data_IF_443756950443
#
_entry.id   IF_443756950443
#
_cell.length_a   1.000
_cell.length_b   1.000
_cell.length_c   1.000
_cell.angle_alpha   90.00
_cell.angle_beta   90.00
_cell.angle_gamma   90.00
#
_symmetry.space_group_name_H-M   'P 1'
#
loop_
_entity.id
_entity.type
_entity.pdbx_description
1 polymer ?
#
# COMPACT_ATOMS: atom_id res chain seq x y z
N UNK A 1 -72.95 28.31 -39.14
CA UNK A 1 -71.94 29.25 -39.39
C UNK A 1 -71.84 28.93 -40.61
N UNK A 2 -70.89 29.73 -42.01
CA UNK A 2 -70.50 29.20 -43.23
C UNK A 2 -70.65 30.69 -44.69
N UNK A 3 -69.76 31.83 -44.02
CA UNK A 3 -70.56 32.30 -45.05
C UNK A 3 -68.81 33.54 -45.44
N UNK A 4 -68.10 33.04 -44.59
CA UNK A 4 -66.53 33.38 -44.80
C UNK A 4 -65.07 32.94 -45.68
N UNK A 5 -65.89 31.66 -46.26
CA UNK A 5 -64.77 31.27 -46.66
C UNK A 5 -64.44 31.11 -48.54
N UNK A 6 -65.64 31.60 -48.74
CA UNK A 6 -65.68 32.15 -50.50
C UNK A 6 -65.38 33.69 -50.75
N UNK A 7 -65.30 34.51 -49.55
CA UNK A 7 -64.50 35.88 -50.09
C UNK A 7 -63.05 35.82 -49.85
N UNK A 8 -62.11 34.55 -49.76
CA UNK A 8 -60.85 34.83 -49.66
C UNK A 8 -60.22 34.13 -51.25
N UNK A 9 -61.07 33.60 -51.39
CA UNK A 9 -60.46 32.73 -52.92
C UNK A 9 -60.55 34.05 -53.27
N UNK A 10 -61.71 35.18 -53.90
CA UNK A 10 -61.82 35.90 -55.01
C UNK A 10 -60.91 36.84 -54.83
N UNK A 11 -60.32 36.91 -53.62
CA UNK A 11 -59.00 38.06 -53.00
C UNK A 11 -57.77 37.49 -53.87
N UNK A 12 -57.74 36.11 -53.48
CA UNK A 12 -56.27 35.34 -53.80
C UNK A 12 -56.10 35.51 -55.36
N UNK A 13 -57.56 34.81 -56.50
CA UNK A 13 -57.60 34.66 -57.73
C UNK A 13 -57.20 36.56 -58.34
N UNK A 14 -57.92 37.35 -57.40
CA UNK A 14 -57.70 38.79 -58.38
C UNK A 14 -56.01 38.89 -58.15
N UNK A 15 -55.65 38.61 -57.15
CA UNK A 15 -54.27 39.05 -56.63
C UNK A 15 -53.35 38.15 -57.87
N UNK A 16 -53.62 37.25 -58.05
CA UNK A 16 -52.96 36.32 -58.72
C UNK A 16 -52.97 36.94 -61.03
N UNK A 17 -54.17 37.59 -60.73
CA UNK A 17 -54.32 37.73 -62.37
C UNK A 17 -53.69 39.03 -62.42
N UNK A 18 -53.79 39.76 -60.85
CA UNK A 18 -52.68 40.85 -61.60
C UNK A 18 -51.22 41.19 -61.21
N UNK A 19 -50.76 39.73 -60.62
CA UNK A 19 -48.87 39.37 -60.66
C UNK A 19 -48.74 38.84 -61.77
N UNK A 20 -50.04 38.62 -62.80
CA UNK A 20 -49.38 38.35 -64.43
C UNK A 20 -49.33 39.39 -64.80
N UNK A 21 -50.05 40.86 -64.82
CA UNK A 21 -49.92 41.30 -65.82
C UNK A 21 -48.07 42.56 -65.38
N UNK A 22 -47.89 42.07 -64.49
CA UNK A 22 -46.03 42.84 -64.15
C UNK A 22 -45.00 41.73 -64.20
N UNK A 23 -45.06 40.99 -65.33
CA UNK A 23 -43.75 40.18 -65.75
C UNK A 23 -42.81 41.37 -66.69
N UNK A 24 -41.90 41.57 -65.98
CA UNK A 24 -40.88 41.98 -67.22
C UNK A 24 -40.89 41.18 -69.10
N UNK A 25 -40.91 41.90 -69.90
CA UNK A 25 -40.41 40.68 -71.13
C UNK A 25 -39.73 40.18 -71.50
N UNK A 26 -39.30 39.15 -71.69
CA UNK A 26 -38.05 38.54 -72.16
C UNK A 26 -36.88 39.17 -72.40
N UNK A 27 -37.41 40.07 -73.48
CA UNK A 27 -36.41 41.56 -74.03
C UNK A 27 -35.83 41.98 -73.21
N UNK A 28 -36.19 42.92 -72.30
CA UNK A 28 -36.47 43.89 -71.37
C UNK A 28 -35.35 42.95 -70.05
N UNK A 29 -35.73 41.54 -69.51
CA UNK A 29 -34.81 41.30 -68.95
C UNK A 29 -33.57 40.89 -69.37
N UNK A 30 -33.13 40.78 -70.72
CA UNK A 30 -31.92 40.25 -71.03
C UNK A 30 -31.34 41.60 -71.47
N UNK A 31 -31.76 42.82 -71.59
CA UNK A 31 -31.29 44.07 -71.39
C UNK A 31 -30.69 44.47 -70.19
N UNK A 32 -31.51 44.17 -69.23
CA UNK A 32 -31.27 45.19 -67.66
C UNK A 32 -29.95 43.78 -67.39
N UNK A 33 -30.04 42.30 -67.62
CA UNK A 33 -28.87 41.63 -67.84
C UNK A 33 -27.69 42.03 -68.30
N UNK A 34 -27.78 42.68 -69.50
CA UNK A 34 -26.63 42.95 -70.21
C UNK A 34 -26.14 44.09 -69.70
N UNK A 35 -26.87 45.22 -69.02
CA UNK A 35 -26.33 46.19 -68.31
C UNK A 35 -25.69 46.18 -67.51
N UNK A 36 -26.16 45.01 -66.58
CA UNK A 36 -25.75 44.63 -64.90
C UNK A 36 -24.43 43.98 -65.59
N UNK A 37 -24.04 43.15 -66.41
CA UNK A 37 -22.77 42.85 -66.48
C UNK A 37 -21.78 43.29 -66.74
N UNK A 38 -22.18 44.22 -67.82
CA UNK A 38 -21.52 45.57 -68.15
C UNK A 38 -20.72 46.45 -67.14
N UNK A 39 -21.83 46.39 -66.36
CA UNK A 39 -21.44 47.45 -65.03
C UNK A 39 -20.19 46.54 -63.87
N UNK A 40 -20.04 45.04 -64.27
CA UNK A 40 -19.49 44.07 -63.39
C UNK A 40 -18.26 43.94 -63.48
N UNK A 41 -17.69 44.22 -64.70
CA UNK A 41 -16.08 43.47 -65.20
C UNK A 41 -15.44 45.26 -64.61
N UNK A 42 -15.97 46.15 -63.62
CA UNK A 42 -15.25 46.99 -63.19
C UNK A 42 -14.38 46.99 -61.74
N UNK A 43 -13.67 45.95 -61.94
CA UNK A 43 -12.84 46.03 -60.69
C UNK A 43 -12.88 45.17 -59.10
N UNK A 44 -12.68 44.20 -59.24
CA UNK A 44 -12.54 43.15 -58.44
C UNK A 44 -11.46 43.63 -57.60
N UNK A 45 -10.93 44.35 -56.83
CA UNK A 45 -10.20 44.80 -56.18
C UNK A 45 -10.56 44.34 -53.94
N UNK A 46 -10.62 43.37 -54.04
CA UNK A 46 -11.66 43.19 -52.79
C UNK A 46 -10.84 43.67 -51.60
N UNK A 47 -10.80 44.89 -51.09
CA UNK A 47 -9.36 45.25 -49.83
C UNK A 47 -10.38 44.01 -48.87
N UNK A 48 -9.08 43.76 -48.17
CA UNK A 48 -9.38 42.78 -47.30
C UNK A 48 -9.97 43.76 -46.08
N UNK A 49 -11.56 42.84 -45.26
CA UNK A 49 -12.66 43.47 -44.52
C UNK A 49 -11.44 43.58 -43.33
N UNK A 50 -10.91 45.31 -42.69
CA UNK A 50 -10.49 45.47 -41.32
C UNK A 50 -10.62 44.14 -40.07
N UNK A 51 -12.18 43.77 -40.20
CA UNK A 51 -12.51 42.43 -39.00
C UNK A 51 -12.19 41.65 -39.60
N UNK A 52 -11.81 41.12 -40.73
CA UNK A 52 -10.77 39.79 -41.09
C UNK A 52 -9.60 39.35 -40.47
N UNK A 53 -9.06 40.52 -40.57
CA UNK A 53 -7.38 40.52 -39.16
C UNK A 53 -8.30 40.18 -37.63
N UNK A 54 -9.27 40.97 -37.38
CA UNK A 54 -9.75 40.14 -35.63
C UNK A 54 -10.13 38.98 -35.53
N UNK A 55 -11.02 38.39 -36.34
CA UNK A 55 -11.24 36.80 -36.69
C UNK A 55 -9.98 36.06 -36.93
N UNK A 56 -8.72 36.40 -37.68
CA UNK A 56 -7.55 35.64 -37.56
C UNK A 56 -6.77 35.81 -36.27
N UNK A 57 -6.22 36.76 -36.11
CA UNK A 57 -5.73 37.02 -34.62
C UNK A 57 -6.39 36.33 -33.26
N UNK A 58 -7.64 36.28 -33.58
CA UNK A 58 -8.58 35.67 -32.14
C UNK A 58 -8.63 34.02 -32.32
N UNK A 59 -8.21 33.68 -33.94
CA UNK A 59 -8.67 31.94 -34.08
C UNK A 59 -7.05 31.02 -33.35
N UNK A 60 -6.41 31.64 -33.56
CA UNK A 60 -4.68 30.86 -33.99
C UNK A 60 -4.44 30.91 -32.11
N UNK A 61 -4.46 31.50 -31.19
CA UNK A 61 -4.04 31.85 -30.58
C UNK A 61 -5.09 30.81 -29.10
N UNK A 62 -6.38 30.80 -29.10
CA UNK A 62 -7.40 30.26 -28.72
C UNK A 62 -7.45 28.93 -28.70
N UNK A 63 -6.75 28.10 -29.94
CA UNK A 63 -6.72 26.57 -30.39
C UNK A 63 -5.63 26.15 -29.29
N UNK A 64 -5.06 26.90 -28.57
CA UNK A 64 -3.63 26.25 -27.59
C UNK A 64 -4.65 26.25 -26.03
N UNK A 65 -4.86 27.69 -26.16
CA UNK A 65 -5.33 28.13 -24.56
C UNK A 65 -6.93 26.83 -24.44
N UNK A 66 -7.52 26.91 -24.98
CA UNK A 66 -8.86 25.87 -24.82
C UNK A 66 -8.50 24.79 -24.37
N UNK A 67 -7.35 23.42 -25.24
CA UNK A 67 -7.48 22.35 -24.34
C UNK A 67 -6.13 22.58 -23.26
N UNK A 68 -5.41 23.45 -23.09
CA UNK A 68 -4.95 23.89 -21.98
C UNK A 68 -5.26 24.13 -20.30
N UNK A 69 -6.68 25.02 -20.88
CA UNK A 69 -7.67 25.49 -19.85
C UNK A 69 -8.64 24.27 -19.16
N UNK A 70 -8.46 23.75 -20.88
CA UNK A 70 -9.35 21.90 -20.40
C UNK A 70 -8.51 21.17 -19.52
N UNK A 71 -7.35 21.20 -19.91
CA UNK A 71 -6.23 20.59 -19.12
C UNK A 71 -5.54 20.66 -17.59
N UNK A 72 -5.82 21.94 -17.33
CA UNK A 72 -5.75 22.57 -15.69
C UNK A 72 -7.09 22.60 -15.33
N UNK A 73 -8.05 22.68 -16.06
CA UNK A 73 -9.59 22.48 -15.31
C UNK A 73 -9.91 20.66 -15.31
N UNK A 74 -8.91 19.75 -15.58
CA UNK A 74 -8.95 18.47 -15.14
C UNK A 74 -7.90 18.10 -14.30
N UNK A 75 -6.74 19.00 -14.48
CA UNK A 75 -5.93 18.36 -13.67
C UNK A 75 -6.23 19.38 -12.20
N UNK A 76 -6.86 20.73 -12.27
CA UNK A 76 -7.19 21.17 -11.01
C UNK A 76 -8.81 20.95 -10.36
N UNK A 77 -9.64 20.36 -11.33
CA UNK A 77 -10.66 19.51 -10.58
C UNK A 77 -10.09 18.57 -10.51
N UNK A 78 -9.46 17.98 -11.01
CA UNK A 78 -8.78 16.63 -10.75
C UNK A 78 -8.63 16.59 -10.07
N UNK A 79 -7.27 17.04 -8.81
CA UNK A 79 -6.64 17.57 -7.45
C UNK A 79 -7.36 17.89 -7.01
N UNK A 80 -8.95 18.52 -6.83
CA UNK A 80 -9.59 18.34 -5.88
C UNK A 80 -10.35 16.81 -5.90
N UNK A 81 -10.85 16.20 -6.57
CA UNK A 81 -11.41 14.97 -6.84
C UNK A 81 -10.18 14.22 -5.85
N UNK A 82 -9.61 14.22 -6.41
CA UNK A 82 -8.07 12.94 -6.39
C UNK A 82 -8.12 13.16 -4.39
N UNK A 83 -8.45 14.29 -3.75
CA UNK A 83 -8.29 14.30 -2.39
C UNK A 83 -9.32 14.54 -1.90
N UNK A 84 -10.26 14.52 -2.24
CA UNK A 84 -11.99 14.17 -1.78
C UNK A 84 -12.18 12.50 -1.92
N UNK A 85 -11.25 11.75 -2.86
CA UNK A 85 -11.50 9.99 -2.97
C UNK A 85 -10.48 9.84 -2.41
N UNK A 86 -9.42 10.36 -1.73
CA UNK A 86 -8.68 9.52 -0.89
C UNK A 86 -9.32 9.56 0.56
N UNK A 87 -9.74 10.68 0.93
CA UNK A 87 -10.82 10.58 2.29
C UNK A 87 -12.18 9.66 1.90
N UNK A 88 -12.64 9.29 1.14
CA UNK A 88 -13.87 8.25 0.78
C UNK A 88 -13.20 7.15 1.53
N UNK A 89 -14.42 6.70 2.17
CA UNK A 89 -14.88 5.56 2.87
C UNK A 89 -15.78 4.17 1.97
N UNK A 90 -15.69 3.10 2.24
CA UNK A 90 -16.90 2.41 1.64
C UNK A 90 -18.37 2.33 1.51
N UNK A 91 -18.70 2.21 0.65
CA UNK A 91 -19.56 2.72 0.59
C UNK A 91 -20.25 4.20 -0.26
N UNK A 92 -19.12 5.54 -0.07
CA UNK A 92 -19.00 6.65 -0.51
C UNK A 92 -19.16 6.64 -2.10
N UNK A 93 -19.88 7.62 -2.82
CA UNK A 93 -19.81 8.22 -4.46
C UNK A 93 -18.00 7.99 -4.96
N UNK A 94 -17.50 8.22 -4.41
CA UNK A 94 -15.77 8.39 -4.92
C UNK A 94 -14.80 6.87 -4.61
N UNK A 95 -15.39 6.48 -3.47
CA UNK A 95 -14.94 5.06 -3.49
C UNK A 95 -14.45 4.43 -4.52
N UNK A 96 -15.21 4.12 -5.25
CA UNK A 96 -14.79 3.39 -6.80
C UNK A 96 -13.48 4.36 -7.61
N UNK A 97 -13.28 5.74 -7.41
CA UNK A 97 -12.40 6.35 -7.77
C UNK A 97 -10.95 6.71 -7.18
N UNK A 98 -10.98 5.84 -5.97
CA UNK A 98 -10.06 6.05 -4.97
C UNK A 98 -9.31 4.52 -5.32
N UNK A 99 -9.90 3.60 -5.46
CA UNK A 99 -9.35 2.21 -5.86
C UNK A 99 -9.19 2.23 -7.44
N UNK A 100 -10.23 2.70 -8.34
CA UNK A 100 -10.21 2.59 -9.44
C UNK A 100 -9.22 3.43 -10.52
N UNK A 101 -8.67 4.61 -9.93
CA UNK A 101 -7.95 5.70 -10.08
C UNK A 101 -7.07 6.13 -9.83
N UNK A 102 -7.12 6.70 -8.10
CA UNK A 102 -5.92 7.18 -7.66
C UNK A 102 -4.51 6.07 -6.87
N UNK A 103 -5.63 5.24 -6.20
CA UNK A 103 -4.36 3.81 -6.22
C UNK A 103 -3.73 3.37 -7.50
N UNK A 104 -4.26 3.28 -8.35
CA UNK A 104 -3.58 2.46 -9.93
C UNK A 104 -2.36 3.59 -10.05
N UNK A 105 -3.13 5.23 -9.95
CA UNK A 105 -1.90 5.99 -10.74
C UNK A 105 -0.86 5.83 -9.14
N UNK A 106 -0.93 5.70 -8.33
CA UNK A 106 0.45 5.48 -7.26
C UNK A 106 1.04 4.28 -7.51
N UNK A 107 0.15 2.78 -7.89
CA UNK A 107 0.77 2.09 -8.46
C UNK A 107 1.86 1.98 -9.36
N UNK A 108 1.66 2.74 -10.26
CA UNK A 108 1.95 2.80 -11.71
C UNK A 108 3.36 3.91 -11.31
N UNK A 109 3.22 4.86 -10.34
CA UNK A 109 4.80 5.53 -9.69
C UNK A 109 5.77 4.95 -8.66
N UNK A 110 4.78 3.80 -8.16
CA UNK A 110 6.11 2.87 -7.56
C UNK A 110 6.56 1.72 -7.87
N UNK A 111 8.00 2.46 -8.79
CA UNK A 111 8.38 1.85 -10.25
C UNK A 111 9.58 0.79 -9.62
N UNK A 112 9.75 0.99 -8.09
CA UNK A 112 10.70 -0.24 -7.72
C UNK A 112 10.14 -1.13 -6.52
N UNK A 113 10.92 -2.12 -5.91
CA UNK A 113 10.55 -3.39 -5.02
C UNK A 113 10.06 -2.50 -3.83
N UNK A 114 11.51 -1.50 -3.25
CA UNK A 114 10.99 -0.76 -1.90
C UNK A 114 9.52 0.29 -2.32
N UNK A 115 9.44 1.18 -3.30
CA UNK A 115 8.72 1.77 -3.05
C UNK A 115 7.46 1.21 -3.38
N UNK A 116 7.22 0.05 -4.02
CA UNK A 116 6.12 -0.75 -3.90
C UNK A 116 5.79 -1.37 -2.49
N UNK A 117 6.67 -1.50 -2.18
CA UNK A 117 6.36 -1.91 -0.80
C UNK A 117 6.07 -1.02 0.25
N UNK A 118 6.56 -0.56 0.69
CA UNK A 118 5.98 1.30 1.14
C UNK A 118 4.24 1.19 0.69
N UNK A 119 4.20 1.81 -0.42
CA UNK A 119 3.19 2.00 -0.84
C UNK A 119 1.62 0.99 -0.69
N UNK A 120 2.21 -0.35 -0.81
CA UNK A 120 0.72 -1.16 -0.67
C UNK A 120 0.68 -1.54 0.82
N UNK A 121 1.93 -1.34 1.91
CA UNK A 121 1.66 -0.97 3.37
C UNK A 121 0.96 -0.13 3.60
N UNK A 122 0.60 1.22 3.09
CA UNK A 122 0.22 2.12 3.39
C UNK A 122 -1.24 2.23 3.21
N UNK A 123 -1.41 1.62 1.11
CA UNK A 123 -2.53 0.98 1.34
C UNK A 123 -3.19 -0.01 2.50
N UNK A 124 -2.95 -0.84 2.69
CA UNK A 124 -3.56 -1.54 3.79
C UNK A 124 -3.70 -0.88 4.76
N UNK A 125 -2.65 -0.16 5.61
CA UNK A 125 -3.35 0.69 6.71
C UNK A 125 -4.56 1.86 6.27
N UNK A 126 -4.40 1.89 5.44
CA UNK A 126 -5.91 2.78 5.00
C UNK A 126 -6.57 1.54 4.61
N UNK A 127 -7.21 0.42 4.66
CA UNK A 127 -8.56 -0.10 4.82
C UNK A 127 -8.53 0.02 6.29
N UNK A 128 -7.44 -0.30 6.99
CA UNK A 128 -7.83 -0.58 8.76
C UNK A 128 -7.97 0.72 9.17
N UNK A 129 -7.91 1.76 8.78
CA UNK A 129 -7.86 3.00 9.04
C UNK A 129 -9.64 3.25 8.76
N UNK A 130 -10.08 2.63 7.50
CA UNK A 130 -11.42 3.08 6.83
C UNK A 130 -12.70 2.00 7.77
N UNK A 131 -12.39 0.92 8.41
CA UNK A 131 -13.13 -0.35 9.07
C UNK A 131 -13.39 0.89 10.49
N UNK A 132 -12.23 1.33 10.88
CA UNK A 132 -11.84 1.93 12.34
C UNK A 132 -12.97 3.59 12.14
N UNK A 133 -12.34 4.18 11.50
CA UNK A 133 -13.53 5.44 11.08
C UNK A 133 -14.81 5.30 10.67
N UNK A 134 -15.63 3.79 10.45
CA UNK A 134 -16.52 3.03 9.74
C UNK A 134 -17.36 2.77 11.01
N UNK A 135 -16.55 2.38 11.59
CA UNK A 135 -17.02 2.14 13.41
C UNK A 135 -17.55 3.28 14.54
N UNK A 136 -16.39 4.35 14.27
CA UNK A 136 -16.43 5.65 15.15
C UNK A 136 -18.29 6.36 14.62
N UNK A 137 -18.33 5.97 13.41
CA UNK A 137 -19.33 6.66 12.51
C UNK A 137 -20.53 6.23 12.94
N UNK A 138 -20.56 5.00 13.16
CA UNK A 138 -21.87 3.69 13.34
C UNK A 138 -22.11 3.06 12.41
N UNK A 139 -21.40 2.63 11.03
CA UNK A 139 -22.17 3.18 9.68
C UNK A 139 -21.13 1.62 9.08
N UNK A 140 -20.36 0.86 9.85
CA UNK A 140 -19.80 -0.32 9.62
C UNK A 140 -21.03 -1.07 9.53
N UNK A 141 -20.86 -1.89 8.21
CA UNK A 141 -21.84 -3.06 8.03
C UNK A 141 -21.13 -4.17 7.61
N UNK A 142 -21.59 -5.40 7.34
CA UNK A 142 -20.84 -6.37 6.54
C UNK A 142 -20.24 -6.28 5.54
N UNK A 143 -21.12 -5.96 4.49
CA UNK A 143 -20.56 -5.63 3.16
C UNK A 143 -19.45 -4.44 3.17
N UNK A 144 -19.82 -3.57 3.89
CA UNK A 144 -17.99 -2.48 3.88
C UNK A 144 -16.67 -3.34 4.71
N UNK A 145 -17.53 -4.31 5.53
CA UNK A 145 -16.22 -4.94 6.12
C UNK A 145 -15.30 -5.63 5.28
N UNK A 146 -16.15 -6.38 4.44
CA UNK A 146 -16.12 -7.46 3.38
C UNK A 146 -15.28 -6.67 2.63
N UNK A 147 -15.52 -5.50 1.44
CA UNK A 147 -14.69 -5.02 0.93
C UNK A 147 -13.34 -4.30 1.22
N UNK A 148 -13.61 -3.39 2.25
CA UNK A 148 -12.35 -3.41 3.30
C UNK A 148 -11.02 -4.67 3.40
N UNK A 149 -11.52 -5.38 4.04
CA UNK A 149 -10.85 -6.41 4.45
C UNK A 149 -10.16 -7.16 2.76
N UNK A 150 -11.17 -7.60 1.98
CA UNK A 150 -10.38 -8.01 0.74
C UNK A 150 -9.61 -7.01 0.24
N UNK A 151 -9.50 -5.77 -0.18
CA UNK A 151 -8.27 -4.77 -0.43
C UNK A 151 -7.26 -4.85 0.49
N UNK A 152 -7.58 -5.15 1.96
CA UNK A 152 -6.84 -5.18 2.80
C UNK A 152 -5.60 -6.28 2.81
N UNK A 153 -6.16 -7.33 2.06
CA UNK A 153 -5.76 -8.85 2.22
C UNK A 153 -4.61 -9.07 0.97
N UNK A 154 -4.91 -7.57 -0.32
CA UNK A 154 -4.16 -7.90 -1.53
C UNK A 154 -2.97 -7.02 -1.21
N UNK A 155 -3.29 -6.05 -0.47
CA UNK A 155 -1.93 -5.09 -0.10
C UNK A 155 -1.21 -5.58 0.68
N UNK A 156 -1.84 -6.11 1.76
CA UNK A 156 -0.75 -7.28 2.82
C UNK A 156 0.08 -7.77 1.99
N UNK A 157 -0.48 -8.93 1.18
CA UNK A 157 -0.01 -9.52 0.26
C UNK A 157 1.35 -9.36 -0.56
N UNK A 158 0.75 -7.93 -1.42
CA UNK A 158 1.66 -7.53 -2.41
C UNK A 158 2.52 -6.40 -1.74
N UNK A 159 2.58 -6.46 -0.45
CA UNK A 159 3.59 -5.43 0.73
C UNK A 159 4.25 -6.95 1.13
N UNK A 160 3.92 -7.86 1.59
CA UNK A 160 4.90 -9.02 2.15
C UNK A 160 5.89 -9.65 0.60
N UNK A 161 4.99 -9.90 -0.37
CA UNK A 161 5.95 -9.83 -1.52
C UNK A 161 7.15 -9.41 -2.20
N UNK A 162 6.81 -7.82 -1.93
CA UNK A 162 7.82 -6.97 -2.44
C UNK A 162 8.88 -6.52 -0.97
N UNK A 163 8.44 -6.95 -0.40
CA UNK A 163 9.59 -7.22 1.03
C UNK A 163 10.92 -8.44 0.69
N UNK A 164 9.82 -9.41 0.23
CA UNK A 164 10.59 -10.88 0.39
C UNK A 164 11.46 -10.78 -0.95
N UNK A 165 10.60 -10.11 -2.57
CA UNK A 165 11.78 -9.77 -3.64
C UNK A 165 13.23 -8.72 -2.92
N UNK A 166 12.89 -8.26 -2.02
CA UNK A 166 14.17 -7.00 -2.07
C UNK A 166 15.05 -7.93 -1.30
N UNK A 167 14.41 -8.85 -0.02
CA UNK A 167 15.20 -9.60 0.98
C UNK A 167 16.17 -10.38 -0.35
N UNK A 168 15.23 -11.51 -1.39
CA UNK A 168 15.94 -12.50 -2.66
C UNK A 168 16.78 -11.70 -3.46
N UNK A 169 16.76 -10.36 -3.48
CA UNK A 169 17.80 -9.27 -4.19
C UNK A 169 19.12 -8.93 -2.98
N UNK A 170 19.10 -9.23 -1.79
CA UNK A 170 20.04 -9.23 -1.36
C UNK A 170 20.35 -8.09 -0.42
N UNK A 171 18.87 -7.32 -0.67
CA UNK A 171 18.88 -6.09 0.20
C UNK A 171 18.37 -6.55 1.70
N UNK A 172 18.86 -7.12 2.81
CA UNK A 172 18.11 -7.49 3.86
C UNK A 172 17.73 -6.66 4.75
N UNK A 173 18.76 -5.08 4.46
CA UNK A 173 18.61 -4.44 5.11
C UNK A 173 17.13 -3.77 4.91
N UNK A 174 17.26 -3.34 4.08
CA UNK A 174 15.59 -2.48 3.40
C UNK A 174 14.69 -3.60 4.05
N UNK A 175 14.56 -5.26 3.32
CA UNK A 175 13.63 -5.83 3.79
C UNK A 175 13.52 -6.25 5.02
N UNK A 176 14.47 -6.33 6.18
CA UNK A 176 14.59 -5.82 7.54
C UNK A 176 13.34 -4.30 8.09
N UNK A 177 13.78 -3.51 7.51
CA UNK A 177 13.35 -1.90 7.69
C UNK A 177 11.81 -2.07 7.17
N UNK A 178 11.58 -2.58 6.26
CA UNK A 178 9.64 -2.78 5.29
C UNK A 178 9.14 -3.24 6.47
N UNK A 179 9.77 -4.68 6.86
CA UNK A 179 8.98 -5.50 7.48
C UNK A 179 9.13 -4.55 8.85
N UNK A 180 9.54 -3.79 9.42
CA UNK A 180 9.16 -3.27 10.80
C UNK A 180 8.33 -2.69 10.75
N UNK A 181 8.81 -1.74 9.79
CA UNK A 181 7.22 -0.81 9.40
C UNK A 181 5.85 -1.64 8.92
N UNK A 182 5.98 -2.71 8.60
CA UNK A 182 4.49 -3.55 8.23
C UNK A 182 4.28 -3.73 10.06
N UNK A 183 5.04 -4.65 10.56
CA UNK A 183 4.71 -5.00 11.31
C UNK A 183 4.23 -4.02 13.13
N UNK A 184 4.69 -2.89 12.58
CA UNK A 184 4.24 -1.49 13.62
C UNK A 184 2.89 -1.51 13.32
N UNK A 185 2.80 -0.86 12.03
CA UNK A 185 1.06 -0.76 11.50
C UNK A 185 0.20 -1.65 11.97
N UNK A 186 0.68 -2.86 11.70
CA UNK A 186 -0.51 -4.36 12.05
C UNK A 186 -0.59 -4.09 13.35
N UNK A 187 0.26 -4.26 14.02
CA UNK A 187 0.33 -4.11 15.90
C UNK A 187 -0.80 -2.90 16.17
N UNK A 188 -0.23 -1.79 15.50
CA UNK A 188 -1.33 -0.86 16.39
C UNK A 188 -2.69 -1.13 15.89
N UNK A 189 -3.24 -1.11 14.69
CA UNK A 189 -4.41 -1.62 14.27
C UNK A 189 -4.64 -2.73 15.11
N UNK A 190 -4.34 -4.13 14.89
CA UNK A 190 -4.99 -5.05 15.45
C UNK A 190 -5.37 -4.70 17.03
N UNK A 191 -4.79 -3.97 17.74
CA UNK A 191 -5.01 -3.87 19.16
C UNK A 191 -6.71 -2.89 18.96
N UNK A 192 -6.43 -2.15 18.49
CA UNK A 192 -7.74 -0.79 18.21
C UNK A 192 -8.88 -2.08 17.26
N UNK A 193 -8.66 -3.15 16.62
CA UNK A 193 -9.76 -4.08 15.96
C UNK A 193 -10.12 -4.78 16.69
N UNK A 194 -9.72 -5.14 18.06
CA UNK A 194 -10.35 -6.02 19.12
C UNK A 194 -11.22 -5.10 20.29
N UNK A 195 -11.47 -4.03 19.87
CA UNK A 195 -12.46 -3.44 20.27
C UNK A 195 -13.68 -2.98 19.75
N UNK A 196 -13.74 -3.58 18.07
CA UNK A 196 -14.70 -3.28 17.29
C UNK A 196 -15.72 -4.36 17.05
N UNK A 197 -16.95 -4.16 17.17
CA UNK A 197 -17.91 -5.47 17.13
C UNK A 197 -17.49 -5.82 15.50
N UNK A 198 -17.50 -7.34 15.33
CA UNK A 198 -17.66 -7.33 14.03
C UNK A 198 -16.56 -7.14 13.46
N UNK A 199 -15.28 -6.72 13.79
CA UNK A 199 -13.86 -6.84 13.06
C UNK A 199 -13.29 -8.26 12.54
N UNK A 200 -13.88 -9.18 13.73
CA UNK A 200 -13.45 -10.75 14.00
C UNK A 200 -12.67 -11.68 12.70
N UNK A 201 -13.41 -11.11 11.71
CA UNK A 201 -12.74 -11.71 10.01
C UNK A 201 -11.62 -11.15 9.68
N UNK A 202 -11.41 -9.79 9.79
CA UNK A 202 -10.16 -8.60 9.26
C UNK A 202 -9.02 -8.92 10.79
N UNK A 203 -9.30 -9.08 11.54
CA UNK A 203 -8.45 -9.15 12.91
C UNK A 203 -7.94 -10.29 12.63
N UNK A 204 -8.04 -11.49 12.25
CA UNK A 204 -7.45 -12.92 11.99
C UNK A 204 -6.43 -12.38 10.63
N UNK A 205 -6.97 -11.94 9.76
CA UNK A 205 -6.27 -11.53 8.40
C UNK A 205 -5.07 -10.50 9.15
N UNK A 206 -5.02 -9.73 9.87
CA UNK A 206 -4.23 -8.44 10.19
C UNK A 206 -3.01 -9.47 10.94
N UNK A 207 -3.67 -10.57 11.88
CA UNK A 207 -2.83 -11.43 12.89
C UNK A 207 -2.07 -12.25 11.53
N UNK A 208 -2.37 -12.76 10.67
CA UNK A 208 -1.49 -13.52 9.54
C UNK A 208 -0.34 -12.86 9.23
N UNK A 209 -0.99 -11.90 8.79
CA UNK A 209 -0.31 -10.21 8.15
C UNK A 209 0.93 -10.27 9.02
N UNK A 210 0.73 -9.91 10.26
CA UNK A 210 1.45 -9.74 11.36
C UNK A 210 2.72 -10.66 11.06
N UNK A 211 2.26 -12.13 11.57
CA UNK A 211 3.36 -13.17 11.41
C UNK A 211 4.42 -13.49 10.78
N UNK A 212 3.06 -13.17 8.95
CA UNK A 212 4.55 -13.15 8.21
C UNK A 212 5.20 -11.98 7.65
N UNK A 213 5.06 -10.92 8.11
CA UNK A 213 6.21 -10.08 8.37
C UNK A 213 6.94 -10.23 9.10
N UNK A 214 6.88 -10.98 10.44
CA UNK A 214 7.79 -10.67 11.67
C UNK A 214 8.47 -11.97 10.99
N UNK A 215 7.89 -12.84 10.53
CA UNK A 215 9.42 -13.75 9.60
C UNK A 215 10.04 -12.94 8.79
N UNK A 216 9.33 -12.62 7.68
CA UNK A 216 10.36 -11.98 7.08
C UNK A 216 11.36 -11.13 7.33
N UNK A 217 11.51 -10.33 8.91
CA UNK A 217 11.58 -9.50 9.65
C UNK A 217 12.89 -10.14 10.06
N UNK A 218 12.61 -11.39 11.03
CA UNK A 218 13.56 -12.03 11.84
C UNK A 218 14.86 -12.66 10.38
N UNK A 219 14.16 -13.12 9.39
CA UNK A 219 14.82 -13.61 8.13
C UNK A 219 15.78 -12.90 7.67
N UNK A 220 15.43 -11.62 7.66
CA UNK A 220 16.20 -10.24 7.15
C UNK A 220 17.18 -9.96 8.11
N UNK A 221 17.04 -10.01 9.38
CA UNK A 221 17.57 -10.04 10.46
C UNK A 221 18.72 -10.65 10.48
N UNK A 222 18.19 -11.66 10.20
CA UNK A 222 19.01 -13.00 10.22
C UNK A 222 20.55 -13.34 9.22
N UNK A 223 20.09 -12.55 7.70
CA UNK A 223 20.83 -12.31 6.75
C UNK A 223 21.76 -11.17 7.30
N UNK A 224 21.67 -10.17 7.77
CA UNK A 224 22.37 -9.49 8.01
C UNK A 224 23.17 -9.45 9.07
N UNK A 225 22.94 -10.17 10.11
CA UNK A 225 24.09 -10.96 11.04
C UNK A 225 25.09 -12.12 10.89
N UNK A 226 24.83 -12.68 9.53
CA UNK A 226 25.35 -13.87 9.14
C UNK A 226 26.29 -13.31 7.69
N UNK A 227 25.99 -11.98 7.54
CA UNK A 227 26.98 -11.06 6.46
C UNK A 227 28.07 -10.96 6.85
N UNK A 228 29.18 -11.56 5.46
CA UNK A 228 30.39 -11.74 5.68
C UNK A 228 31.21 -10.43 5.56
N UNK A 229 30.71 -9.32 5.63
CA UNK A 229 30.94 -8.10 5.13
C UNK A 229 30.55 -7.28 6.38
N UNK A 230 31.93 -6.90 7.73
CA UNK A 230 31.28 -6.48 8.74
C UNK A 230 31.11 -4.74 8.63
N UNK A 231 31.51 -4.04 7.81
CA UNK A 231 31.11 -2.64 7.23
C UNK A 231 29.74 -2.82 7.14
N UNK A 232 29.07 -3.62 6.13
CA UNK A 232 28.01 -3.86 5.27
C UNK A 232 27.10 -3.40 7.23
N UNK A 233 26.99 -4.89 7.82
CA UNK A 233 26.43 -4.86 8.96
C UNK A 233 26.74 -3.94 10.17
N UNK A 234 27.58 -3.38 10.07
CA UNK A 234 28.18 -2.04 11.12
C UNK A 234 27.67 -0.52 10.06
N UNK A 235 27.25 -0.75 8.95
CA UNK A 235 26.37 0.22 8.31
C UNK A 235 24.99 0.35 8.88
N UNK A 236 24.55 -0.81 8.43
CA UNK A 236 23.25 -1.12 8.41
C UNK A 236 22.81 -0.74 10.13
N UNK A 237 23.55 -1.21 11.08
CA UNK A 237 23.33 -0.99 12.84
C UNK A 237 23.27 0.38 12.53
N UNK A 238 23.88 1.51 12.44
CA UNK A 238 23.97 2.65 12.07
C UNK A 238 22.39 3.59 11.76
N UNK A 239 22.14 2.68 10.65
CA UNK A 239 21.32 3.34 9.74
C UNK A 239 19.72 2.46 10.72
N UNK A 240 20.15 1.65 11.14
CA UNK A 240 18.91 1.18 12.61
C UNK A 240 19.07 2.04 13.70
N UNK A 241 20.15 2.57 14.18
CA UNK A 241 20.10 3.36 15.04
C UNK A 241 19.50 4.91 14.79
N UNK A 242 19.84 5.05 13.91
CA UNK A 242 19.38 6.98 13.09
C UNK A 242 18.06 6.40 13.15
N UNK A 243 17.22 5.92 12.21
CA UNK A 243 15.70 5.38 12.29
C UNK A 243 14.98 5.28 13.41
N UNK A 244 15.72 4.32 14.20
CA UNK A 244 14.94 4.14 15.87
C UNK A 244 14.95 5.33 17.04
N UNK A 245 16.16 6.02 16.61
CA UNK A 245 16.00 7.31 17.32
C UNK A 245 14.90 8.56 17.08
N UNK A 246 14.90 8.25 15.30
CA UNK A 246 13.72 9.55 14.56
C UNK A 246 12.67 9.14 14.95
N UNK A 247 12.45 7.53 15.14
CA UNK A 247 11.25 7.05 15.68
C UNK A 247 10.55 6.90 17.02
N UNK A 248 11.50 7.43 17.62
CA UNK A 248 11.35 7.52 19.49
C UNK A 248 11.16 9.09 19.42
N UNK A 249 11.96 9.94 18.84
CA UNK A 249 11.92 11.66 19.03
C UNK A 249 10.48 11.70 18.31
N UNK A 250 10.18 11.14 17.26
CA UNK A 250 8.49 11.52 16.54
C UNK A 250 7.39 11.68 17.75
N UNK A 251 7.90 10.40 18.26
CA UNK A 251 6.69 9.15 19.21
C UNK A 251 6.74 10.40 20.42
N UNK A 252 7.66 10.58 21.31
CA UNK A 252 8.10 11.57 22.37
C UNK A 252 6.71 12.66 22.30
N UNK A 253 6.82 13.62 21.57
CA UNK A 253 5.71 14.68 21.41
C UNK A 253 4.33 14.30 21.11
N UNK A 254 3.68 13.00 20.44
CA UNK A 254 2.28 13.05 20.41
C UNK A 254 1.95 11.68 21.43
N UNK A 255 2.98 11.12 21.84
CA UNK A 255 2.31 10.55 23.36
C UNK A 255 2.47 11.20 24.13
N UNK A 256 3.48 12.29 25.07
CA UNK A 256 3.33 13.37 25.86
C UNK A 256 2.17 13.91 25.40
N UNK A 257 2.23 14.49 24.44
CA UNK A 257 1.19 16.12 24.23
C UNK A 257 -0.43 15.70 24.68
N UNK A 258 -0.65 13.85 23.98
CA UNK A 258 -1.93 13.99 24.43
C UNK A 258 -2.31 13.78 25.01
N UNK A 259 -3.62 14.19 25.72
CA UNK A 259 -4.59 14.37 27.12
C UNK A 259 -5.19 13.19 26.57
N UNK A 260 -5.12 12.12 25.44
CA UNK A 260 -5.47 10.45 25.25
C UNK A 260 -4.26 9.71 26.01
N UNK A 261 -3.28 10.06 26.36
CA UNK A 261 -2.41 9.39 27.09
C UNK A 261 -2.98 8.98 28.52
N UNK A 262 -3.72 10.02 28.97
CA UNK A 262 -4.72 9.90 30.53
C UNK A 262 -5.36 8.46 30.36
N UNK A 263 -6.41 8.47 29.28
CA UNK A 263 -7.01 7.64 29.05
C UNK A 263 -6.77 6.51 27.84
N UNK A 264 -6.28 6.45 27.29
CA UNK A 264 -5.33 5.01 26.71
C UNK A 264 -5.04 4.23 27.39
N UNK A 265 -4.35 4.38 29.04
CA UNK A 265 -3.67 3.47 30.02
C UNK A 265 -2.31 3.60 29.42
N UNK A 266 -1.92 2.79 30.79
CA UNK A 266 -0.60 2.65 30.95
C UNK A 266 0.54 2.43 29.69
N UNK A 267 0.03 1.09 29.10
CA UNK A 267 0.53 0.32 28.09
C UNK A 267 1.71 1.57 26.64
N UNK A 268 0.83 2.52 26.38
CA UNK A 268 1.42 3.30 25.50
C UNK A 268 2.25 4.13 26.05
N UNK A 269 2.67 4.86 27.38
CA UNK A 269 3.76 5.17 28.04
C UNK A 269 4.59 4.31 28.33
N UNK A 270 4.14 2.95 28.82
CA UNK A 270 5.35 1.77 28.61
C UNK A 270 5.68 0.89 27.66
N UNK A 271 5.24 1.12 26.27
CA UNK A 271 5.40 1.16 24.96
C UNK A 271 6.79 1.91 24.93
N UNK A 272 6.37 2.92 24.78
CA UNK A 272 7.49 4.32 24.52
C UNK A 272 8.75 4.19 25.42
N UNK A 273 8.69 3.94 26.63
CA UNK A 273 9.58 3.40 28.02
C UNK A 273 10.60 2.50 27.30
N UNK A 274 9.86 1.70 27.03
CA UNK A 274 10.36 0.18 26.06
C UNK A 274 11.19 0.44 25.53
N UNK A 275 10.21 1.23 24.18
CA UNK A 275 11.30 1.63 22.86
C UNK A 275 12.64 2.81 23.84
N UNK A 276 12.84 3.74 24.21
CA UNK A 276 14.00 4.52 24.50
C UNK A 276 15.02 3.18 25.94
N UNK A 277 14.15 2.37 26.32
CA UNK A 277 15.34 1.29 26.47
C UNK A 277 16.14 0.30 25.74
N UNK A 278 15.17 -0.22 24.59
CA UNK A 278 15.94 -0.52 23.66
C UNK A 278 16.49 0.28 22.66
N UNK A 279 16.36 1.33 22.64
CA UNK A 279 17.24 2.23 22.16
C UNK A 279 18.74 2.68 22.75
N UNK A 280 18.77 2.20 23.96
CA UNK A 280 19.65 2.60 25.08
C UNK A 280 20.51 1.45 24.70
N UNK A 281 19.58 0.36 25.23
CA UNK A 281 20.55 -0.84 25.01
C UNK A 281 21.45 -1.04 23.50
N UNK A 282 20.09 -0.95 22.19
CA UNK A 282 20.85 -1.06 20.85
C UNK A 282 22.33 0.31 20.63
N UNK A 283 22.27 1.57 21.34
CA UNK A 283 23.74 2.09 21.23
C UNK A 283 24.88 1.18 22.14
N UNK A 284 24.90 0.91 22.81
CA UNK A 284 25.56 0.04 23.93
C UNK A 284 26.10 -1.13 23.21
N UNK A 285 25.39 -1.96 22.56
CA UNK A 285 25.55 -3.11 21.27
C UNK A 285 26.21 -2.80 20.36
N UNK A 286 26.13 -1.70 19.94
CA UNK A 286 26.40 -0.61 18.21
C UNK A 286 27.86 -0.37 19.01
N UNK A 287 28.51 0.59 20.08
CA UNK A 287 29.62 0.66 20.59
C UNK A 287 30.51 -0.61 21.17
N UNK A 288 29.78 -1.73 21.57
CA UNK A 288 30.76 -2.89 21.30
C UNK A 288 30.84 -3.89 20.21
N UNK A 289 30.51 -3.36 19.36
CA UNK A 289 30.69 -4.14 17.86
C UNK A 289 29.87 -5.46 17.70
N UNK A 290 28.52 -5.45 18.74
CA UNK A 290 27.75 -6.44 18.59
C UNK A 290 26.81 -6.17 17.27
N UNK A 291 27.20 -6.05 16.31
CA UNK A 291 26.20 -5.45 15.55
C UNK A 291 24.77 -6.04 15.21
N UNK A 292 24.81 -7.45 15.07
CA UNK A 292 23.85 -8.28 15.33
C UNK A 292 22.63 -7.62 15.99
N UNK A 293 22.75 -7.77 17.70
CA UNK A 293 22.35 -7.49 18.74
C UNK A 293 21.61 -6.02 18.35
N UNK A 294 22.46 -5.13 18.34
CA UNK A 294 22.25 -3.81 17.99
C UNK A 294 20.87 -3.64 16.65
N UNK A 295 21.09 -4.35 16.23
CA UNK A 295 20.26 -4.04 15.11
C UNK A 295 18.81 -4.46 15.44
N UNK A 296 18.78 -5.79 16.08
CA UNK A 296 17.69 -5.89 16.63
C UNK A 296 17.17 -5.42 17.64
N UNK A 297 18.23 -5.25 18.56
CA UNK A 297 17.17 -4.01 19.39
C UNK A 297 16.86 -2.61 19.29
N UNK A 298 17.46 -1.92 17.97
CA UNK A 298 17.15 -0.88 17.60
C UNK A 298 15.61 -0.87 16.81
N UNK A 299 15.41 -2.11 16.07
CA UNK A 299 14.49 -2.91 15.55
C UNK A 299 13.32 -2.97 16.73
N UNK A 300 13.42 -3.37 17.58
CA UNK A 300 12.31 -3.25 18.90
C UNK A 300 12.36 -1.57 19.08
N UNK A 301 13.08 -1.05 19.43
CA UNK A 301 12.73 0.24 19.46
C UNK A 301 12.39 1.26 18.49
N UNK A 302 12.37 1.21 17.31
CA UNK A 302 11.40 1.79 16.29
C UNK A 302 10.27 1.09 16.08
N UNK A 303 9.82 0.00 16.48
CA UNK A 303 8.26 -0.47 16.47
C UNK A 303 7.60 -0.34 17.27
N UNK A 304 8.23 -0.26 18.81
CA UNK A 304 7.79 0.34 19.81
C UNK A 304 7.26 1.42 19.73
N UNK A 305 7.81 2.64 19.35
CA UNK A 305 7.80 3.72 19.44
C UNK A 305 6.94 4.42 17.76
N UNK A 306 7.06 3.61 17.35
CA UNK A 306 6.05 3.74 15.88
C UNK A 306 4.54 2.88 16.55
N UNK A 307 4.13 2.09 17.05
CA UNK A 307 2.86 1.52 17.81
C UNK A 307 2.39 2.37 18.43
N UNK A 308 3.27 2.87 19.68
CA UNK A 308 2.37 4.20 20.39
C UNK A 308 2.59 5.41 19.68
N UNK A 309 3.01 5.71 18.41
CA UNK A 309 2.81 7.19 18.09
C UNK A 309 1.38 7.12 17.42
N UNK A 310 1.13 5.68 16.33
CA UNK A 310 0.43 5.32 15.60
C UNK A 310 -1.08 4.81 16.90
N UNK A 311 -0.90 4.22 17.55
CA UNK A 311 -2.19 3.88 18.54
C UNK A 311 -2.72 5.27 19.37
N UNK A 312 -1.75 6.48 19.60
CA UNK A 312 -2.08 7.55 19.86
C UNK A 312 -2.90 8.51 18.63
N UNK A 313 -2.69 7.92 17.26
CA UNK A 313 -2.99 8.69 16.26
C UNK A 313 -4.76 8.25 15.88
N UNK A 314 -4.82 6.87 15.77
CA UNK A 314 -5.87 6.41 15.90
C UNK A 314 -7.24 6.73 17.16
N UNK A 315 -6.60 6.70 17.81
CA UNK A 315 -7.40 7.18 19.30
C UNK A 315 -8.15 9.17 18.94
N UNK A 316 -7.20 9.33 18.44
CA UNK A 316 -7.43 10.99 18.32
C UNK A 316 -8.72 10.94 17.08
N UNK A 317 -8.35 9.84 15.93
CA UNK A 317 -9.40 10.02 15.06
C UNK A 317 -10.62 9.68 15.38
N UNK A 318 -10.82 8.89 16.36
CA UNK A 318 -11.91 7.93 16.87
C UNK A 318 -12.78 8.55 17.72
N UNK A 319 -11.65 9.55 18.86
CA UNK A 319 -11.99 10.13 19.78
C UNK A 319 -12.82 11.71 19.71
N UNK A 320 -12.60 12.10 18.09
CA UNK A 320 -12.96 13.83 17.68
C UNK A 320 -14.27 13.20 17.77
N UNK A 321 -15.21 12.15 16.59
CA UNK A 321 -16.28 11.79 16.93
C UNK A 321 -17.30 11.24 17.83
N UNK A 322 -16.78 10.33 18.38
CA UNK A 322 -17.95 9.64 19.07
C UNK A 322 -17.96 10.14 20.93
N UNK A 323 -19.10 10.68 20.60
CA UNK A 323 -19.68 10.54 22.35
C UNK A 323 -20.01 9.65 22.87
N UNK A 324 -19.48 9.06 23.72
CA UNK A 324 -19.13 7.71 24.81
C UNK A 324 -19.14 6.59 23.61
N UNK A 325 -17.79 6.61 23.85
CA UNK A 325 -16.98 5.09 23.80
C UNK A 325 -17.00 4.51 24.83
N UNK A 326 -17.21 3.02 25.06
CA UNK A 326 -17.49 2.90 26.77
C UNK A 326 -15.79 3.02 27.11
N UNK A 327 -15.28 3.32 28.74
CA UNK A 327 -14.17 3.11 29.11
C UNK A 327 -13.03 2.12 28.70
N UNK A 328 -12.47 1.59 28.71
CA UNK A 328 -12.07 0.51 28.74
C UNK A 328 -12.14 -0.83 29.58
N UNK A 329 -12.33 -2.23 29.61
CA UNK A 329 -12.69 -2.98 31.12
C UNK A 329 -11.88 -2.91 31.74
N UNK A 330 -11.46 -2.82 33.24
CA UNK A 330 -10.37 -2.88 34.25
C UNK A 330 -9.78 -4.63 33.41
N UNK A 331 -8.61 -4.67 33.30
CA UNK A 331 -8.09 -5.85 32.90
C UNK A 331 -7.89 -6.61 33.99
N UNK A 332 -8.20 -7.89 33.65
CA UNK A 332 -8.73 -8.88 34.83
C UNK A 332 -7.21 -9.20 35.42
N UNK A 333 -6.85 -8.82 36.54
CA UNK A 333 -5.98 -8.95 37.09
C UNK A 333 -5.89 -10.69 37.64
N UNK A 334 -4.40 -11.28 37.06
CA UNK A 334 -4.28 -12.83 36.75
C UNK A 334 -3.83 -12.59 38.45
N UNK A 335 -4.88 -12.98 39.42
CA UNK A 335 -3.98 -13.11 41.21
C UNK A 335 -2.84 -13.98 41.29
N UNK A 336 -1.81 -13.04 42.05
CA UNK A 336 -0.64 -13.86 41.89
C UNK A 336 -0.32 -15.14 42.67
N UNK A 337 -0.40 -16.14 42.19
CA UNK A 337 -0.09 -17.32 42.58
C UNK A 337 0.86 -17.26 44.33
N UNK A 338 0.51 -17.35 45.49
CA UNK A 338 1.02 -17.05 46.93
C UNK A 338 2.12 -18.39 46.88
N UNK A 339 3.62 -18.00 46.42
CA UNK A 339 4.61 -19.08 46.72
C UNK A 339 5.01 -18.72 48.11
N UNK A 340 4.23 -19.78 49.07
CA UNK A 340 4.85 -19.42 50.54
C UNK A 340 5.83 -19.64 50.72
N UNK A 341 7.06 -18.75 50.66
CA UNK A 341 8.48 -18.88 51.11
C UNK A 341 8.72 -18.52 53.03
N UNK A 342 7.89 -19.32 53.72
CA UNK A 342 8.68 -19.65 55.15
C UNK A 342 10.41 -19.19 55.33
N UNK A 343 11.42 -18.56 55.81
CA UNK A 343 12.56 -18.66 55.93
C UNK A 343 12.71 -19.38 57.45
N UNK A 344 13.26 -19.91 58.61
CA UNK A 344 13.69 -19.81 59.01
C UNK A 344 15.20 -21.01 59.44
N UNK A 345 16.30 -20.35 60.51
CA UNK A 345 17.66 -20.91 60.15
C UNK A 345 17.82 -21.79 60.93
N UNK A 346 19.00 -22.78 60.33
CA UNK A 346 19.93 -23.46 61.59
C UNK A 346 19.54 -25.01 62.53
N UNK A 347 20.97 -25.43 62.11
CA UNK A 347 21.09 -26.65 62.89
C UNK A 347 20.41 -27.97 63.16
N UNK A 348 21.52 -28.93 63.08
CA UNK A 348 22.02 -30.28 62.95
C UNK A 348 21.33 -31.39 63.14
N UNK A 349 22.16 -33.00 63.56
CA UNK A 349 21.74 -34.16 63.61
C UNK A 349 21.26 -34.91 62.07
N UNK A 350 21.52 -35.66 61.34
CA UNK A 350 21.94 -37.09 61.83
C UNK A 350 20.66 -38.14 61.56
N UNK A 351 20.56 -39.29 61.13
CA UNK A 351 19.68 -40.55 60.71
C UNK A 351 18.84 -40.85 59.71
N UNK A 352 18.47 -41.44 59.29
CA UNK A 352 19.16 -42.50 58.41
C UNK A 352 18.34 -43.67 59.10
N UNK A 353 17.69 -44.28 57.65
CA UNK A 353 17.05 -45.65 57.45
C UNK A 353 15.08 -45.52 57.90
N UNK A 354 14.68 -46.16 57.18
CA UNK A 354 13.67 -47.36 57.59
C UNK A 354 11.99 -47.30 58.03
N UNK A 355 11.09 -47.84 56.91
CA UNK A 355 10.30 -48.67 57.18
C UNK A 355 9.07 -48.45 57.75
N UNK A 356 7.63 -48.58 57.15
CA UNK A 356 6.74 -49.12 57.73
C UNK A 356 6.02 -47.79 57.95
N UNK A 357 4.33 -48.33 58.34
CA UNK A 357 3.46 -49.19 57.96
C UNK A 357 1.77 -48.66 57.57
N UNK A 358 1.69 -48.43 56.13
CA UNK A 358 0.26 -49.36 56.43
C UNK A 358 -1.11 -49.11 56.77
N UNK A 359 -2.59 -48.95 56.11
CA UNK A 359 -3.66 -48.47 56.46
C UNK A 359 -4.77 -48.62 55.87
N UNK A 360 -4.74 -49.77 55.42
CA UNK A 360 -5.74 -50.07 54.17
C UNK A 360 -7.35 -49.74 54.43
N UNK A 361 -7.94 -49.48 53.22
CA UNK A 361 -9.40 -49.99 53.44
C UNK A 361 -9.59 -49.48 51.85
N UNK A 362 -10.08 -50.77 50.98
CA UNK A 362 -11.00 -51.32 49.88
C UNK A 362 -11.74 -49.76 49.14
N UNK A 363 -12.03 -49.86 47.54
CA UNK A 363 -12.97 -49.99 46.80
C UNK A 363 -12.30 -50.58 45.42
N UNK A 364 -13.03 -51.26 45.08
CA UNK A 364 -12.55 -52.01 43.60
C UNK A 364 -13.53 -51.44 42.62
N UNK A 365 -12.56 -51.19 40.72
CA UNK A 365 -13.42 -51.57 40.20
C UNK A 365 -12.38 -51.89 38.88
N UNK A 366 -12.57 -52.72 38.23
CA UNK A 366 -11.74 -53.54 36.75
C UNK A 366 -11.82 -52.54 35.86
N UNK A 367 -11.03 -51.60 34.84
CA UNK A 367 -9.34 -52.40 34.53
C UNK A 367 -9.40 -52.71 32.91
N UNK A 368 -8.07 -52.63 32.49
CA UNK A 368 -7.53 -52.80 31.13
C UNK A 368 -6.07 -53.38 31.14
N UNK A 369 -5.81 -54.53 30.85
CA UNK A 369 -4.44 -55.19 30.56
C UNK A 369 -3.55 -55.50 29.64
N UNK A 370 -2.34 -54.90 29.25
CA UNK A 370 -1.89 -54.95 27.71
C UNK A 370 -1.46 -56.97 28.26
N UNK A 371 -0.75 -57.24 27.02
CA UNK A 371 0.42 -58.35 26.91
C UNK A 371 0.16 -57.82 24.80
N UNK A 372 1.84 -57.36 24.47
CA UNK A 372 3.34 -57.17 24.99
C UNK A 372 3.69 -59.15 24.01
N UNK A 373 4.79 -58.18 23.57
CA UNK A 373 5.81 -59.38 22.66
C UNK A 373 5.46 -60.55 22.24
N UNK A 374 6.21 -60.44 20.57
CA UNK A 374 6.29 -61.48 19.86
C UNK A 374 6.96 -61.48 18.44
N UNK A 375 8.03 -60.87 18.26
CA UNK A 375 8.90 -60.97 17.08
C UNK A 375 9.48 -62.72 17.13
N UNK A 376 9.67 -63.20 16.31
CA UNK A 376 10.12 -62.35 14.66
C UNK A 376 10.25 -63.67 13.20
N UNK A 377 9.96 -62.23 11.95
CA UNK A 377 11.16 -62.76 11.03
C UNK A 377 10.33 -64.25 10.20
N UNK A 378 11.20 -63.50 8.96
CA UNK A 378 11.36 -63.94 7.37
C UNK A 378 10.12 -64.38 6.44
N UNK A 379 10.75 -63.63 5.64
CA UNK A 379 10.74 -64.36 3.71
C UNK A 379 8.82 -64.26 3.56
N UNK A 380 8.33 -63.99 2.45
CA UNK A 380 7.63 -64.34 1.10
C UNK A 380 7.19 -63.18 0.26
N UNK A 381 7.59 -62.94 -0.59
CA UNK A 381 7.18 -62.58 -1.51
C UNK A 381 6.97 -63.81 -3.25
N UNK A 382 6.04 -63.73 -3.90
CA UNK A 382 5.27 -63.06 -4.64
C UNK A 382 3.48 -63.83 -5.06
N UNK A 383 2.83 -62.91 -4.95
CA UNK A 383 2.18 -63.16 -5.69
C UNK A 383 0.27 -62.20 -5.71
N UNK A 384 0.21 -61.55 -7.05
CA UNK A 384 -0.58 -62.04 -8.15
C UNK A 384 -2.43 -62.02 -7.83
N UNK A 385 -3.02 -61.04 -8.05
CA UNK A 385 -4.55 -60.78 -8.58
C UNK A 385 -4.92 -59.15 -8.52
N UNK A 386 -5.39 -58.58 -9.22
CA UNK A 386 -5.39 -58.63 -10.80
C UNK A 386 -6.93 -58.31 -11.26
N UNK A 387 -7.50 -56.67 -11.40
CA UNK A 387 -8.37 -55.97 -12.34
C UNK A 387 -7.71 -54.79 -12.56
N UNK A 388 -7.59 -54.41 -13.69
CA UNK A 388 -8.35 -54.09 -14.85
C UNK A 388 -9.45 -53.62 -15.14
N UNK A 389 -9.98 -52.79 -15.93
CA UNK A 389 -8.89 -51.74 -16.72
C UNK A 389 -9.05 -50.32 -17.02
N UNK A 390 -9.00 -49.75 -18.18
CA UNK A 390 -8.98 -49.85 -19.23
C UNK A 390 -7.75 -48.81 -19.69
N UNK A 391 -7.02 -49.06 -20.63
CA UNK A 391 -6.11 -49.01 -22.04
C UNK A 391 -5.81 -47.54 -22.29
N UNK A 392 -4.68 -47.20 -22.84
CA UNK A 392 -4.72 -47.50 -24.45
C UNK A 392 -4.26 -46.12 -25.25
N UNK A 393 -3.87 -45.90 -26.45
CA UNK A 393 -2.51 -45.45 -26.82
C UNK A 393 -2.22 -44.67 -27.66
N UNK A 394 -0.84 -44.58 -28.51
CA UNK A 394 0.56 -45.03 -28.54
C UNK A 394 1.45 -43.82 -28.78
N UNK A 395 2.75 -43.93 -28.10
CA UNK A 395 3.67 -44.16 -29.03
C UNK A 395 3.84 -43.23 -30.55
N UNK A 396 5.31 -42.49 -29.84
CA UNK A 396 6.46 -41.81 -30.91
C UNK A 396 6.18 -41.87 -32.31
N UNK A 397 7.41 -41.15 -32.62
CA UNK A 397 7.92 -41.01 -34.26
C UNK A 397 8.51 -39.89 -34.28
N UNK A 398 9.73 -39.98 -34.43
CA UNK A 398 10.87 -38.71 -34.97
C UNK A 398 10.91 -38.59 -36.65
N UNK A 399 11.10 -37.59 -37.23
CA UNK A 399 11.38 -36.71 -38.29
C UNK A 399 10.72 -35.62 -38.81
N UNK A 400 11.42 -34.08 -39.54
CA UNK A 400 12.81 -34.11 -39.31
C UNK A 400 12.45 -33.02 -40.99
N UNK A 401 12.85 -31.70 -41.16
CA UNK A 401 13.28 -30.90 -41.82
C UNK A 401 13.40 -29.45 -41.64
N UNK A 402 14.64 -29.52 -41.99
CA UNK A 402 15.36 -28.80 -43.14
C UNK A 402 14.67 -27.11 -42.87
N UNK A 403 15.41 -26.40 -43.27
CA UNK A 403 15.67 -24.58 -43.36
C UNK A 403 15.46 -24.43 -45.18
N UNK A 404 15.56 -23.56 -45.82
CA UNK A 404 16.34 -22.51 -45.28
C UNK A 404 16.86 -21.32 -45.88
N UNK A 405 17.89 -20.77 -44.98
CA UNK A 405 19.00 -19.31 -45.93
C UNK A 405 17.95 -17.97 -45.81
N UNK A 406 19.60 -16.99 -45.54
CA UNK A 406 19.77 -15.31 -46.03
C UNK A 406 19.22 -14.58 -44.26
N UNK A 407 20.77 -14.00 -43.90
CA UNK A 407 21.77 -13.77 -44.90
C UNK A 407 22.50 -12.47 -45.21
N UNK A 408 23.76 -12.38 -44.60
CA UNK A 408 24.22 -11.07 -44.68
C UNK A 408 24.07 -9.83 -44.28
N UNK A 409 25.05 -9.09 -43.69
CA UNK A 409 26.36 -9.21 -43.49
C UNK A 409 26.70 -7.55 -42.62
N UNK A 410 28.25 -7.71 -41.88
CA UNK A 410 28.95 -7.31 -41.53
C UNK A 410 28.90 -5.32 -41.21
N UNK A 411 29.92 -4.94 -40.52
CA UNK A 411 31.55 -5.20 -39.84
C UNK A 411 31.60 -3.81 -39.24
N UNK A 412 33.17 -3.65 -38.67
CA UNK A 412 33.59 -2.67 -38.25
C UNK A 412 33.58 -2.08 -36.91
N UNK A 413 34.41 -2.32 -35.76
CA UNK A 413 36.22 -2.48 -35.89
C UNK A 413 36.68 -1.13 -35.67
N UNK A 414 36.92 -0.16 -34.41
CA UNK A 414 37.50 0.82 -34.61
C UNK A 414 38.49 0.59 -32.77
N UNK A 415 39.58 0.12 -33.15
CA UNK A 415 40.88 0.47 -31.99
C UNK A 415 41.28 1.69 -31.22
N UNK A 416 41.19 2.13 -30.19
CA UNK A 416 42.29 3.01 -30.03
C UNK A 416 41.72 2.62 -28.04
N UNK A 417 42.60 2.61 -27.03
CA UNK A 417 44.30 3.47 -27.10
C UNK A 417 44.61 4.06 -26.03
N UNK A 418 44.75 3.69 -25.06
CA UNK A 418 45.76 4.48 -24.10
C UNK A 418 45.78 6.46 -24.07
N UNK A 419 45.73 6.75 -22.36
CA UNK A 419 46.39 7.51 -21.29
C UNK A 419 45.94 7.08 -20.41
N UNK A 420 47.93 7.70 -20.17
CA UNK A 420 47.61 7.62 -18.42
C UNK A 420 48.52 9.26 -17.63
N UNK A 421 47.65 9.68 -17.47
CA UNK A 421 48.29 10.87 -16.75
C UNK A 421 47.94 10.66 -14.59
N UNK A 422 48.71 10.50 -13.67
CA UNK A 422 48.87 11.31 -12.75
C UNK A 422 48.35 12.92 -12.41
N UNK A 423 47.83 13.29 -11.54
CA UNK A 423 47.96 14.83 -11.47
C UNK A 423 47.30 14.45 -9.34
N UNK A 424 48.23 14.39 -8.83
CA UNK A 424 48.08 14.78 -7.44
C UNK A 424 47.12 16.39 -7.35
N UNK A 425 45.77 16.91 -6.73
CA UNK A 425 46.03 17.80 -6.27
C UNK A 425 45.47 18.02 -5.05
N UNK A 426 46.42 18.94 -3.78
CA UNK A 426 46.34 18.71 -2.29
C UNK A 426 44.95 19.47 -1.89
N UNK A 427 44.42 18.83 -0.82
CA UNK A 427 43.19 19.77 -0.02
C UNK A 427 43.83 21.29 0.57
N UNK A 428 43.03 21.91 0.53
CA UNK A 428 43.52 23.69 1.01
C UNK A 428 42.79 23.09 2.93
N UNK A 429 43.75 23.01 4.19
CA UNK A 429 43.46 23.34 5.07
C UNK A 429 42.23 24.55 5.31
N UNK A 430 41.12 24.74 5.67
CA UNK A 430 40.83 25.44 7.16
C UNK A 430 40.81 25.73 8.08
N UNK A 431 41.30 26.19 9.48
CA UNK A 431 41.18 26.20 10.51
C UNK A 431 40.23 27.36 11.30
N UNK A 432 39.59 26.94 12.00
CA UNK A 432 38.40 27.77 12.98
C UNK A 432 39.19 28.98 13.26
N UNK A 433 38.87 30.20 13.33
CA UNK A 433 38.89 31.31 14.07
C UNK A 433 37.66 31.76 15.37
N UNK A 434 38.52 31.15 16.18
CA UNK A 434 38.08 31.30 17.69
C UNK A 434 37.17 32.90 17.77
N UNK A 435 36.21 33.34 18.19
CA UNK A 435 36.10 34.83 18.68
C UNK A 435 34.95 34.21 20.12
N UNK A 436 35.88 34.65 21.18
CA UNK A 436 34.94 35.12 21.89
C UNK A 436 34.50 36.38 22.30
N UNK A 437 33.60 36.75 22.71
CA UNK A 437 33.01 37.67 24.03
C UNK A 437 31.41 38.34 23.22
#
# INVERSE_FOLDING_TARGET
MNRNDNESKDVEDRIFEAARSFGMSPAERSEVWSRIMASADLGSHGRPSPYAAIFAYASGRRAIFVPLLILILVLGAGAAATQAAEGALPGDLLYPWKLGVNEKVADLLASSPQAQAALQTSQAEARLNEIEKLSSEGSLSPDKTALAEANFNAHADAAITAIDSIQASGNADQAASLSNDLESILSAHRDVLDTIPGSGSIARNVTNALIAAAQLRTSAEYSLSTSTDPNNVALAAKEAEKRSAEAVASAEPVVSGSGAAVQAGASIADQLSQAKDYLSEGTAKLASGAYGDAIALFGRADRKATEASIQVQIRHSIGMKAPNMIPPLPSLESSPVSTTTASSTEASATSTSSETENGSATTSYSGFRSHSRGDPGTSGDPGTSGNAGQEAAAADAIKGAAGPNGGSTNAADANNGLENSDRHHSLPLIEPKNHKN
#
